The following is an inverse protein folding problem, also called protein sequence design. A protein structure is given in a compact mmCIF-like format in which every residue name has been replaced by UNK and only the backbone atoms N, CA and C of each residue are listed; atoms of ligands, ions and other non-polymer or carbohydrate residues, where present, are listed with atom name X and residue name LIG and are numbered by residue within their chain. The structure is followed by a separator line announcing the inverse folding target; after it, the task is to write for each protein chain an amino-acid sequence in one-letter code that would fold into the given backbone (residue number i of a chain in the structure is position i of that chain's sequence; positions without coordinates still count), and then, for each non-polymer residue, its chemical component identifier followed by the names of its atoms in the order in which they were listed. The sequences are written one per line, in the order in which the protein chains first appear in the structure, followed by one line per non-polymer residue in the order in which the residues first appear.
data_IF_039758703964
#
_entry.id   IF_039758703964
#
_cell.length_a   1.000
_cell.length_b   1.000
_cell.length_c   1.000
_cell.angle_alpha   90.00
_cell.angle_beta   90.00
_cell.angle_gamma   90.00
#
_symmetry.space_group_name_H-M   'P 1'
#
loop_
_entity.id
_entity.type
_entity.pdbx_description
1 polymer ?
#
# COMPACT_ATOMS: atom_id res chain seq x y z
N UNK A 1 -36.64 -49.50 -33.23
CA UNK A 1 -36.12 -48.40 -34.40
C UNK A 1 -36.39 -47.35 -33.56
N UNK A 2 -35.57 -46.59 -32.51
CA UNK A 2 -36.34 -45.21 -32.12
C UNK A 2 -36.11 -44.21 -32.78
N UNK A 3 -37.46 -43.71 -33.26
CA UNK A 3 -37.39 -42.64 -34.14
C UNK A 3 -37.14 -41.21 -33.26
N UNK A 4 -35.54 -40.96 -33.53
CA UNK A 4 -35.37 -39.84 -32.52
C UNK A 4 -36.32 -38.49 -33.36
N UNK A 5 -36.87 -38.17 -32.24
CA UNK A 5 -37.20 -36.50 -32.34
C UNK A 5 -36.65 -35.59 -33.47
N UNK A 6 -37.47 -35.20 -33.83
CA UNK A 6 -36.88 -34.02 -34.82
C UNK A 6 -36.70 -32.39 -34.05
N UNK A 7 -35.36 -32.38 -33.84
CA UNK A 7 -34.98 -31.10 -33.03
C UNK A 7 -36.03 -30.27 -33.19
N UNK A 8 -37.02 -29.73 -34.05
CA UNK A 8 -37.39 -28.30 -33.95
C UNK A 8 -39.10 -28.62 -33.07
N UNK A 9 -38.88 -30.03 -32.57
CA UNK A 9 -39.95 -30.39 -32.30
C UNK A 9 -39.46 -30.66 -30.37
N UNK A 10 -38.45 -30.57 -30.14
CA UNK A 10 -37.88 -30.82 -29.19
C UNK A 10 -37.94 -29.13 -27.59
N UNK A 11 -38.88 -29.61 -26.74
CA UNK A 11 -38.69 -28.64 -25.97
C UNK A 11 -37.22 -28.38 -24.92
N UNK A 12 -37.18 -26.90 -25.01
CA UNK A 12 -35.76 -26.37 -24.24
C UNK A 12 -35.21 -27.10 -23.61
N UNK A 13 -35.95 -27.73 -22.52
CA UNK A 13 -35.27 -28.44 -21.63
C UNK A 13 -34.39 -29.54 -22.38
N UNK A 14 -35.01 -30.27 -23.36
CA UNK A 14 -34.89 -31.75 -24.12
C UNK A 14 -33.58 -30.79 -24.86
N UNK A 15 -33.45 -29.83 -25.46
CA UNK A 15 -32.33 -29.32 -26.49
C UNK A 15 -31.31 -29.03 -25.36
N UNK A 16 -31.38 -28.45 -24.04
CA UNK A 16 -30.06 -28.85 -23.06
C UNK A 16 -29.52 -29.87 -22.87
N UNK A 17 -30.10 -30.81 -23.02
CA UNK A 17 -29.95 -32.55 -22.50
C UNK A 17 -29.18 -33.07 -23.85
N UNK A 18 -30.01 -32.98 -24.99
CA UNK A 18 -29.30 -32.90 -26.15
C UNK A 18 -27.62 -32.59 -26.29
N UNK A 19 -27.68 -31.51 -26.04
CA UNK A 19 -26.40 -30.06 -26.09
C UNK A 19 -25.36 -30.46 -25.21
N UNK A 20 -25.74 -31.37 -23.81
CA UNK A 20 -24.77 -31.56 -22.89
C UNK A 20 -24.35 -32.96 -23.34
N UNK A 21 -25.17 -33.88 -24.04
CA UNK A 21 -24.76 -35.59 -24.25
C UNK A 21 -24.17 -35.53 -25.11
N UNK A 22 -23.95 -34.24 -26.13
CA UNK A 22 -23.14 -33.98 -27.43
C UNK A 22 -22.19 -33.39 -26.72
N UNK A 23 -22.07 -32.96 -25.68
CA UNK A 23 -20.26 -32.20 -25.63
C UNK A 23 -20.90 -30.18 -25.98
N UNK A 24 -21.68 -29.89 -26.56
CA UNK A 24 -22.10 -28.88 -26.82
C UNK A 24 -22.46 -27.91 -25.79
N UNK A 25 -22.27 -26.70 -25.77
CA UNK A 25 -22.36 -25.62 -25.03
C UNK A 25 -24.01 -25.34 -24.98
N UNK A 26 -24.71 -25.62 -23.57
CA UNK A 26 -26.33 -25.60 -23.63
C UNK A 26 -26.86 -24.42 -23.02
N UNK A 27 -26.24 -22.95 -23.17
CA UNK A 27 -26.60 -21.90 -22.77
C UNK A 27 -27.04 -21.30 -24.27
N UNK A 28 -28.25 -20.32 -24.45
CA UNK A 28 -28.63 -19.39 -24.86
C UNK A 28 -30.07 -19.44 -25.34
N UNK A 29 -30.53 -18.82 -26.51
CA UNK A 29 -31.84 -19.22 -26.47
C UNK A 29 -32.10 -20.37 -27.50
N UNK A 30 -33.58 -20.71 -27.13
CA UNK A 30 -33.45 -22.51 -28.09
C UNK A 30 -33.29 -22.13 -29.65
N UNK A 31 -33.30 -21.17 -30.42
CA UNK A 31 -32.96 -21.67 -31.92
C UNK A 31 -31.47 -21.58 -32.08
N UNK A 32 -30.56 -21.05 -30.62
CA UNK A 32 -29.25 -21.06 -30.96
C UNK A 32 -29.06 -22.74 -30.67
N UNK A 33 -29.61 -23.21 -29.59
CA UNK A 33 -29.53 -24.88 -29.20
C UNK A 33 -29.70 -25.94 -30.22
N UNK A 34 -30.94 -25.24 -30.95
CA UNK A 34 -31.26 -25.82 -32.42
C UNK A 34 -30.32 -26.35 -33.79
N UNK A 35 -29.75 -24.91 -33.47
CA UNK A 35 -28.46 -24.75 -34.94
C UNK A 35 -27.44 -25.66 -34.12
N UNK A 36 -27.31 -24.85 -32.81
CA UNK A 36 -25.84 -26.36 -32.69
C UNK A 36 -25.88 -27.87 -33.00
N UNK A 37 -27.34 -28.46 -32.56
CA UNK A 37 -27.45 -29.65 -32.47
C UNK A 37 -27.49 -29.68 -34.22
N UNK A 38 -28.46 -28.95 -34.90
CA UNK A 38 -27.87 -29.20 -36.22
C UNK A 38 -26.89 -28.98 -37.05
N UNK A 39 -26.08 -28.19 -36.37
CA UNK A 39 -24.71 -28.43 -37.08
C UNK A 39 -23.89 -29.48 -36.39
N UNK A 40 -24.34 -30.07 -35.61
CA UNK A 40 -22.98 -31.25 -34.76
C UNK A 40 -23.99 -32.54 -35.97
N UNK A 41 -25.25 -32.66 -35.73
CA UNK A 41 -25.41 -34.05 -36.45
C UNK A 41 -25.35 -33.70 -38.50
N UNK A 42 -24.76 -32.75 -38.55
CA UNK A 42 -24.46 -32.58 -40.39
C UNK A 42 -22.85 -32.54 -40.16
N UNK A 43 -22.11 -32.26 -39.78
CA UNK A 43 -20.85 -32.44 -39.20
C UNK A 43 -20.31 -32.43 -38.10
N UNK A 44 -20.04 -32.99 -36.92
CA UNK A 44 -20.22 -33.09 -35.42
C UNK A 44 -18.55 -32.69 -34.99
N UNK A 45 -17.53 -32.91 -35.92
CA UNK A 45 -15.90 -32.67 -35.79
C UNK A 45 -15.96 -31.04 -36.44
N UNK A 46 -16.65 -30.50 -37.70
CA UNK A 46 -16.46 -29.35 -37.77
C UNK A 46 -17.03 -28.43 -36.58
N UNK A 47 -18.29 -28.66 -36.12
CA UNK A 47 -18.89 -28.05 -35.22
C UNK A 47 -18.17 -27.94 -33.88
N UNK A 48 -17.94 -28.68 -33.60
CA UNK A 48 -16.86 -29.35 -32.53
C UNK A 48 -15.39 -28.17 -32.45
N UNK A 49 -15.09 -27.98 -33.78
CA UNK A 49 -13.67 -27.17 -33.86
C UNK A 49 -14.16 -25.96 -33.97
N UNK A 50 -15.31 -25.18 -34.43
CA UNK A 50 -15.98 -24.00 -34.35
C UNK A 50 -16.12 -23.71 -33.62
N UNK A 51 -16.47 -24.53 -32.22
CA UNK A 51 -17.13 -23.89 -30.82
C UNK A 51 -16.01 -23.82 -30.10
N UNK A 52 -15.03 -25.01 -30.22
CA UNK A 52 -13.53 -24.66 -29.68
C UNK A 52 -12.69 -23.41 -30.14
N UNK A 53 -12.77 -23.27 -30.98
CA UNK A 53 -12.40 -21.56 -31.54
C UNK A 53 -13.23 -20.28 -31.05
N UNK A 54 -14.17 -20.76 -30.87
CA UNK A 54 -15.01 -19.69 -30.44
C UNK A 54 -15.28 -19.18 -28.70
N UNK A 55 -14.19 -20.40 -28.26
CA UNK A 55 -13.98 -20.33 -26.67
C UNK A 55 -12.58 -19.68 -26.46
N UNK A 56 -11.96 -19.33 -27.25
CA UNK A 56 -10.41 -18.91 -27.21
C UNK A 56 -9.96 -17.82 -27.28
N UNK A 57 -11.21 -16.77 -27.93
CA UNK A 57 -10.74 -15.83 -28.47
C UNK A 57 -11.62 -14.57 -27.90
N UNK A 58 -11.63 -13.94 -26.85
CA UNK A 58 -12.74 -12.84 -26.63
C UNK A 58 -12.20 -11.68 -27.80
N UNK A 59 -13.28 -10.55 -27.94
CA UNK A 59 -12.91 -9.68 -29.28
C UNK A 59 -11.50 -8.90 -28.78
N UNK A 60 -10.92 -8.88 -27.91
CA UNK A 60 -9.69 -7.95 -27.70
C UNK A 60 -8.18 -9.42 -27.97
N UNK A 61 -8.31 -10.32 -28.37
CA UNK A 61 -7.24 -11.44 -28.53
C UNK A 61 -6.06 -11.38 -27.21
N UNK A 62 -6.68 -11.49 -25.99
CA UNK A 62 -6.61 -11.23 -24.79
C UNK A 62 -6.90 -13.05 -24.21
N UNK A 63 -5.55 -13.60 -24.08
CA UNK A 63 -5.80 -14.72 -23.18
C UNK A 63 -6.57 -14.67 -21.88
N UNK A 64 -6.81 -15.92 -21.35
CA UNK A 64 -7.13 -16.06 -20.31
C UNK A 64 -6.08 -16.16 -18.96
N UNK A 65 -6.40 -15.12 -18.18
CA UNK A 65 -4.98 -14.81 -17.70
C UNK A 65 -5.01 -15.40 -16.03
N UNK A 66 -6.07 -15.53 -15.28
CA UNK A 66 -6.48 -15.80 -14.66
C UNK A 66 -6.27 -17.70 -14.32
N UNK A 67 -6.33 -18.26 -15.33
CA UNK A 67 -6.15 -19.59 -15.27
C UNK A 67 -4.69 -20.23 -16.10
N UNK A 68 -3.92 -19.15 -16.81
CA UNK A 68 -3.20 -19.36 -17.49
C UNK A 68 -2.13 -20.31 -17.12
N UNK A 69 -0.60 -20.75 -17.72
CA UNK A 69 0.13 -21.08 -17.15
C UNK A 69 1.31 -20.19 -16.79
N UNK A 70 1.11 -19.15 -17.82
CA UNK A 70 2.09 -18.04 -17.66
C UNK A 70 1.69 -17.53 -16.40
N UNK A 71 0.31 -17.04 -15.89
CA UNK A 71 0.53 -16.43 -14.27
C UNK A 71 1.09 -17.57 -13.52
N UNK A 72 1.07 -18.72 -14.03
CA UNK A 72 1.61 -19.73 -12.30
C UNK A 72 3.21 -19.89 -12.70
N UNK A 73 3.74 -19.24 -13.74
CA UNK A 73 5.01 -19.46 -13.49
C UNK A 73 5.41 -18.18 -13.12
N UNK A 74 4.99 -16.72 -13.22
CA UNK A 74 5.04 -15.55 -12.72
C UNK A 74 4.65 -15.55 -11.34
N UNK A 75 3.66 -15.62 -10.65
CA UNK A 75 3.65 -16.40 -9.55
C UNK A 75 4.35 -17.14 -8.51
N UNK A 76 4.98 -18.18 -9.06
CA UNK A 76 6.44 -18.62 -8.79
C UNK A 76 7.89 -17.92 -8.89
N UNK A 77 7.99 -17.61 -10.18
CA UNK A 77 8.98 -16.33 -10.24
C UNK A 77 9.18 -15.40 -8.98
N UNK A 78 8.19 -15.23 -8.33
CA UNK A 78 7.84 -14.00 -7.13
C UNK A 78 8.08 -14.69 -5.46
N UNK A 79 7.81 -15.81 -5.52
CA UNK A 79 8.31 -16.50 -4.09
C UNK A 79 9.03 -15.67 -3.82
N UNK A 80 9.32 -15.98 -2.78
CA UNK A 80 10.50 -16.07 -1.66
C UNK A 80 11.90 -16.39 -2.28
N UNK A 81 12.23 -17.56 -2.73
CA UNK A 81 13.13 -18.10 -3.44
C UNK A 81 12.92 -18.14 -5.37
N UNK A 82 12.03 -17.59 -5.45
CA UNK A 82 11.63 -17.33 -7.03
C UNK A 82 12.76 -15.59 -7.88
N UNK A 83 13.32 -16.38 -8.75
CA UNK A 83 14.10 -15.48 -9.76
C UNK A 83 13.75 -13.72 -9.72
N UNK A 84 12.39 -13.52 -9.81
CA UNK A 84 11.46 -11.86 -9.26
C UNK A 84 11.92 -11.48 -7.61
N UNK A 85 12.09 -12.16 -7.00
CA UNK A 85 11.94 -11.88 -5.58
C UNK A 85 12.55 -10.79 -5.45
N UNK A 86 12.29 -9.45 -4.98
CA UNK A 86 13.30 -8.54 -4.54
C UNK A 86 13.86 -7.68 -5.53
N UNK A 87 13.98 -8.46 -7.16
CA UNK A 87 14.19 -7.44 -8.22
C UNK A 87 13.65 -6.96 -8.75
N UNK A 88 13.98 -5.87 -8.91
CA UNK A 88 13.55 -4.79 -9.58
C UNK A 88 13.49 -4.72 -11.77
N UNK A 89 13.19 -5.99 -12.25
CA UNK A 89 13.41 -6.23 -13.41
C UNK A 89 12.34 -5.27 -14.25
N UNK A 90 12.56 -4.86 -15.60
CA UNK A 90 11.51 -4.14 -15.94
C UNK A 90 10.34 -5.52 -17.15
N UNK A 91 9.27 -4.91 -17.30
CA UNK A 91 8.32 -5.96 -17.68
C UNK A 91 8.77 -6.47 -18.82
N UNK A 92 9.24 -5.87 -19.99
CA UNK A 92 10.44 -6.27 -21.31
C UNK A 92 11.00 -7.19 -21.33
N UNK A 93 12.00 -6.86 -20.02
CA UNK A 93 13.35 -8.12 -19.81
C UNK A 93 12.95 -9.14 -19.32
N UNK A 94 11.86 -9.10 -18.62
CA UNK A 94 11.20 -10.60 -17.74
C UNK A 94 10.42 -11.13 -19.09
N UNK A 95 9.80 -10.23 -19.82
CA UNK A 95 8.54 -11.26 -20.81
C UNK A 95 9.55 -11.70 -22.17
N UNK A 96 10.58 -10.86 -22.56
CA UNK A 96 11.53 -11.09 -23.66
C UNK A 96 12.51 -12.41 -23.09
N UNK A 97 12.67 -12.58 -21.72
CA UNK A 97 12.77 -13.72 -20.92
C UNK A 97 12.16 -15.02 -20.96
N UNK A 98 11.46 -14.76 -20.85
CA UNK A 98 9.95 -15.74 -20.65
C UNK A 98 9.71 -16.44 -21.68
N UNK A 99 9.85 -16.05 -22.68
CA UNK A 99 9.20 -16.03 -24.18
C UNK A 99 10.53 -17.03 -24.81
N UNK A 100 11.44 -16.70 -24.47
CA UNK A 100 12.84 -17.52 -24.51
C UNK A 100 13.47 -18.93 -24.03
N UNK A 101 13.00 -18.92 -22.88
CA UNK A 101 12.36 -20.01 -21.88
C UNK A 101 10.90 -21.20 -22.02
N UNK A 102 10.16 -20.45 -22.00
CA UNK A 102 9.05 -21.01 -22.00
C UNK A 102 8.09 -20.32 -23.42
N UNK A 103 8.50 -21.04 -24.27
CA UNK A 103 8.53 -20.66 -25.87
C UNK A 103 6.79 -20.96 -26.09
N UNK A 104 6.10 -22.11 -25.50
CA UNK A 104 5.20 -22.52 -25.78
C UNK A 104 4.09 -21.90 -25.30
N UNK A 105 4.08 -21.68 -23.95
CA UNK A 105 3.49 -20.74 -23.14
C UNK A 105 3.21 -19.53 -23.31
N UNK A 106 4.20 -18.43 -23.83
CA UNK A 106 4.27 -17.41 -23.82
C UNK A 106 4.28 -16.57 -25.18
N UNK A 107 3.75 -17.65 -26.06
CA UNK A 107 3.80 -16.90 -27.36
C UNK A 107 2.11 -16.31 -27.78
N UNK A 108 1.24 -16.96 -27.17
CA UNK A 108 0.21 -16.47 -27.45
C UNK A 108 -0.24 -15.68 -26.32
N UNK A 109 0.81 -14.55 -25.47
CA UNK A 109 0.28 -14.15 -24.50
C UNK A 109 0.91 -12.68 -24.93
N UNK A 110 -0.11 -11.85 -25.56
CA UNK A 110 0.11 -10.38 -25.87
C UNK A 110 0.93 -9.58 -24.85
N UNK A 111 2.03 -9.29 -25.06
CA UNK A 111 2.73 -7.95 -24.60
C UNK A 111 1.96 -7.08 -23.69
N UNK A 112 1.42 -6.28 -24.11
CA UNK A 112 0.00 -5.58 -23.63
C UNK A 112 -0.52 -6.08 -21.97
N UNK A 113 -1.00 -7.28 -22.45
CA UNK A 113 -1.61 -8.06 -21.31
C UNK A 113 -0.40 -8.37 -20.08
N UNK A 114 0.63 -9.04 -20.78
CA UNK A 114 1.42 -9.17 -20.06
C UNK A 114 2.14 -8.45 -18.96
N UNK A 115 2.55 -7.38 -19.28
CA UNK A 115 3.11 -5.80 -18.79
C UNK A 115 1.89 -5.32 -17.77
N UNK A 116 0.83 -5.16 -18.30
CA UNK A 116 -0.44 -4.86 -17.01
C UNK A 116 -0.49 -5.95 -15.83
N UNK A 117 -0.37 -7.17 -16.25
CA UNK A 117 -0.75 -8.38 -15.30
C UNK A 117 0.74 -8.05 -14.27
N UNK A 118 1.60 -7.93 -15.15
CA UNK A 118 3.20 -8.09 -14.06
C UNK A 118 3.31 -6.97 -13.02
N UNK A 119 2.78 -5.91 -13.10
CA UNK A 119 3.14 -4.89 -12.39
C UNK A 119 1.71 -5.10 -11.38
N UNK A 120 0.97 -5.54 -11.84
CA UNK A 120 -0.73 -5.75 -10.51
C UNK A 120 0.25 -6.67 -9.56
N UNK A 121 0.95 -7.65 -10.32
CA UNK A 121 1.42 -8.88 -9.63
C UNK A 121 2.65 -7.96 -8.47
N UNK A 122 3.51 -7.48 -8.98
CA UNK A 122 4.62 -6.65 -8.41
C UNK A 122 3.86 -5.77 -7.42
N UNK A 123 3.01 -5.33 -7.54
CA UNK A 123 2.74 -4.57 -6.49
C UNK A 123 1.88 -4.86 -5.45
N UNK A 124 1.23 -6.08 -5.75
CA UNK A 124 0.44 -6.98 -4.80
C UNK A 124 1.28 -7.58 -3.61
N UNK A 125 2.68 -8.15 -4.26
CA UNK A 125 4.01 -8.78 -3.86
C UNK A 125 4.29 -8.08 -2.51
N UNK A 126 4.62 -6.72 -3.24
CA UNK A 126 5.31 -5.68 -2.55
C UNK A 126 4.12 -5.18 -1.16
N UNK A 127 3.02 -5.20 -1.96
CA UNK A 127 2.25 -4.91 -0.69
C UNK A 127 1.88 -5.69 0.56
N UNK A 128 2.27 -7.19 0.01
CA UNK A 128 2.20 -8.00 1.26
C UNK A 128 3.57 -7.96 1.59
N UNK A 129 4.51 -8.60 1.18
CA UNK A 129 5.52 -7.81 1.81
C UNK A 129 6.04 -6.90 3.13
N UNK A 130 5.15 -5.45 2.58
CA UNK A 130 5.25 -4.57 3.83
C UNK A 130 4.48 -4.84 4.71
N UNK A 131 3.26 -5.33 4.40
CA UNK A 131 2.16 -5.90 5.63
C UNK A 131 2.39 -6.94 6.42
N UNK A 132 3.59 -8.09 5.99
CA UNK A 132 4.24 -9.28 6.59
C UNK A 132 5.16 -8.79 7.18
N UNK A 133 6.28 -7.29 6.39
CA UNK A 133 6.82 -6.72 7.72
C UNK A 133 6.43 -5.94 9.20
N UNK A 134 5.58 -5.32 8.57
CA UNK A 134 4.29 -4.65 9.61
C UNK A 134 3.96 -5.49 10.53
N UNK A 135 3.36 -6.95 10.09
CA UNK A 135 2.90 -7.27 11.43
C UNK A 135 3.79 -8.38 12.10
N UNK A 136 5.62 -8.51 11.40
CA UNK A 136 6.46 -8.98 12.42
C UNK A 136 7.05 -7.67 13.42
N UNK A 137 7.06 -6.63 12.58
CA UNK A 137 7.35 -5.32 13.65
C UNK A 137 6.09 -5.10 14.50
N UNK A 138 5.26 -5.82 14.65
CA UNK A 138 4.14 -5.29 15.65
C UNK A 138 3.85 -6.53 16.75
N UNK A 139 4.69 -7.68 16.12
CA UNK A 139 4.66 -8.87 17.16
C UNK A 139 5.72 -8.35 18.06
N UNK A 140 7.27 -7.98 17.41
CA UNK A 140 8.45 -7.63 18.00
C UNK A 140 8.07 -6.30 19.53
N UNK A 141 7.18 -5.78 18.75
CA UNK A 141 6.39 -4.40 19.78
C UNK A 141 5.93 -4.74 20.84
N UNK A 142 5.05 -5.84 20.42
CA UNK A 142 4.32 -6.22 21.46
C UNK A 142 5.09 -7.18 22.29
N UNK A 143 5.58 -7.90 21.58
CA UNK A 143 7.05 -8.79 22.74
C UNK A 143 7.78 -7.88 23.55
N UNK A 144 8.32 -6.92 23.15
CA UNK A 144 9.40 -5.83 24.08
C UNK A 144 8.07 -4.91 25.13
N UNK A 145 7.35 -4.82 24.59
CA UNK A 145 6.15 -3.95 25.78
C UNK A 145 5.68 -4.84 26.71
N UNK A 146 6.10 -5.97 26.67
CA UNK A 146 5.86 -7.27 27.51
C UNK A 146 6.96 -6.97 28.99
N UNK A 147 8.12 -7.59 27.99
CA UNK A 147 9.73 -7.07 28.88
C UNK A 147 9.37 -5.93 29.32
N UNK A 148 9.60 -5.16 29.08
CA UNK A 148 9.52 -3.52 29.74
C UNK A 148 8.10 -2.98 29.71
N UNK A 149 7.33 -3.28 30.86
CA UNK A 149 6.24 -2.38 31.02
C UNK A 149 6.27 -0.74 31.46
N UNK A 150 5.81 0.19 30.98
CA UNK A 150 5.88 0.88 30.72
C UNK A 150 5.47 1.67 32.08
N UNK A 151 6.62 2.52 33.12
CA UNK A 151 6.46 2.69 34.35
C UNK A 151 5.07 3.79 34.59
N UNK A 152 4.75 3.20 35.84
CA UNK A 152 3.67 4.31 36.18
C UNK A 152 3.95 5.57 36.76
N UNK A 153 5.12 6.04 37.22
CA UNK A 153 5.84 6.90 37.61
C UNK A 153 7.05 7.42 36.92
N UNK A 154 7.01 8.76 36.65
CA UNK A 154 8.47 9.52 35.92
C UNK A 154 9.55 8.91 37.03
N UNK A 155 11.08 9.64 36.22
CA UNK A 155 12.22 10.21 37.32
C UNK A 155 11.98 10.89 38.54
N UNK A 156 10.67 11.84 38.65
CA UNK A 156 10.56 12.53 39.71
C UNK A 156 9.37 11.58 40.44
N UNK A 157 8.99 10.62 40.61
CA UNK A 157 8.08 9.94 41.51
C UNK A 157 6.30 10.37 40.96
N UNK A 158 6.40 11.55 39.96
CA UNK A 158 5.26 11.80 39.92
C UNK A 158 4.40 11.25 38.54
N UNK A 159 3.31 10.86 39.08
CA UNK A 159 2.50 9.71 38.21
C UNK A 159 2.07 10.35 36.81
N UNK A 160 2.35 8.94 36.25
CA UNK A 160 2.45 9.17 34.09
C UNK A 160 0.98 9.41 34.12
N UNK A 161 0.00 10.26 33.37
CA UNK A 161 -1.02 10.26 33.06
C UNK A 161 -1.07 9.81 31.98
N UNK A 162 -0.34 9.38 31.12
CA UNK A 162 -0.31 8.30 29.75
C UNK A 162 -0.86 7.03 29.87
N UNK A 163 -0.73 6.52 31.57
CA UNK A 163 -0.52 5.36 32.14
C UNK A 163 -1.77 4.87 32.87
N UNK A 164 -3.01 5.83 33.12
CA UNK A 164 -4.17 6.24 33.70
C UNK A 164 -5.22 5.77 33.12
N UNK A 165 -5.21 4.75 32.64
CA UNK A 165 -6.58 4.41 31.75
C UNK A 165 -7.64 5.49 32.09
N UNK A 166 -8.15 5.59 33.76
CA UNK A 166 -9.31 6.42 34.16
C UNK A 166 -9.20 7.74 33.93
N UNK A 167 -7.96 8.32 34.22
CA UNK A 167 -8.02 9.56 33.90
C UNK A 167 -8.18 9.99 31.98
N UNK A 168 -7.29 8.66 31.18
CA UNK A 168 -7.42 8.87 30.27
C UNK A 168 -9.22 8.89 29.28
N UNK A 169 -9.54 8.31 30.12
CA UNK A 169 -10.94 7.89 29.49
C UNK A 169 -11.81 9.05 29.91
N UNK A 170 -11.65 9.41 31.48
CA UNK A 170 -12.61 10.85 31.26
C UNK A 170 -12.06 12.20 31.10
N UNK A 171 -11.08 12.17 30.36
CA UNK A 171 -10.27 12.92 29.71
C UNK A 171 -11.25 13.23 27.81
N UNK A 172 -11.11 11.87 27.59
CA UNK A 172 -12.05 11.64 26.17
C UNK A 172 -13.24 11.90 26.21
N UNK A 173 -13.97 11.42 27.54
CA UNK A 173 -15.19 11.88 27.50
C UNK A 173 -15.65 13.49 27.77
N UNK A 174 -14.94 13.92 28.60
CA UNK A 174 -14.76 15.66 28.89
C UNK A 174 -14.70 16.10 27.36
N UNK A 175 -14.21 15.30 26.76
CA UNK A 175 -13.71 16.67 25.37
C UNK A 175 -14.60 16.21 23.86
N UNK A 176 -15.47 14.81 24.62
CA UNK A 176 -16.19 14.27 23.58
C UNK A 176 -17.62 15.39 23.80
N UNK A 177 -17.98 15.20 25.49
CA UNK A 177 -19.14 16.31 25.44
C UNK A 177 -18.87 18.12 25.61
N UNK A 178 -17.49 18.44 25.04
CA UNK A 178 -16.85 19.57 24.97
C UNK A 178 -16.96 20.46 26.30
N UNK A 179 -17.08 19.48 27.20
CA UNK A 179 -16.58 20.47 28.58
C UNK A 179 -15.71 21.24 28.33
N UNK A 180 -14.83 21.13 28.04
CA UNK A 180 -13.41 21.48 28.11
C UNK A 180 -13.28 23.30 27.32
N UNK A 181 -14.68 23.14 26.43
CA UNK A 181 -15.05 24.55 26.34
C UNK A 181 -15.65 25.52 27.20
N UNK A 182 -16.58 24.76 27.78
CA UNK A 182 -17.54 25.10 28.56
C UNK A 182 -16.45 25.93 29.96
N UNK A 183 -15.26 24.95 30.43
CA UNK A 183 -15.36 25.01 31.53
C UNK A 183 -13.35 25.39 31.71
N UNK A 184 -12.60 26.06 32.24
CA UNK A 184 -11.42 26.58 32.42
C UNK A 184 -10.78 25.08 32.61
N UNK A 185 -9.60 24.71 31.85
CA UNK A 185 -9.02 23.67 32.49
C UNK A 185 -8.42 23.40 34.03
N UNK A 186 -8.64 24.92 34.58
CA UNK A 186 -8.58 24.65 35.76
C UNK A 186 -10.01 23.90 37.22
N UNK A 187 -10.74 24.87 36.36
CA UNK A 187 -12.18 23.97 36.96
C UNK A 187 -12.31 22.39 36.34
N UNK A 188 -12.36 22.27 35.34
CA UNK A 188 -12.32 21.02 34.86
C UNK A 188 -11.43 19.72 36.13
N UNK A 189 -10.34 20.01 36.30
CA UNK A 189 -9.17 19.54 37.36
C UNK A 189 -9.45 19.60 38.50
N UNK A 190 -10.38 20.24 38.82
CA UNK A 190 -11.07 20.70 40.33
C UNK A 190 -12.16 20.23 40.62
N UNK A 191 -12.58 19.20 39.03
CA UNK A 191 -14.21 19.35 39.22
C UNK A 191 -13.76 17.60 39.44
N UNK A 192 -13.63 17.23 38.53
CA UNK A 192 -12.92 15.69 38.56
C UNK A 192 -11.70 15.48 39.56
N UNK A 193 -11.93 14.17 40.50
CA UNK A 193 -11.38 13.84 41.38
C UNK A 193 -10.08 13.08 40.80
N UNK A 194 -10.52 12.32 40.11
CA UNK A 194 -9.35 11.69 39.10
C UNK A 194 -8.03 12.42 38.70
N UNK A 195 -8.85 13.76 37.97
CA UNK A 195 -7.11 15.19 37.84
C UNK A 195 -6.69 15.23 38.89
N UNK A 196 -7.23 15.16 40.12
CA UNK A 196 -6.79 16.04 41.06
C UNK A 196 -5.27 15.11 42.25
N UNK A 197 -5.45 13.68 40.94
CA UNK A 197 -3.72 13.23 41.38
C UNK A 197 -2.51 13.85 40.23
N UNK A 198 -2.86 14.53 39.24
CA UNK A 198 -1.97 15.21 38.64
C UNK A 198 -1.83 17.01 38.89
N UNK A 199 -0.39 17.37 38.16
CA UNK A 199 -0.17 18.42 38.44
C UNK A 199 -0.78 19.01 37.31
N UNK A 200 -1.82 20.48 38.09
CA UNK A 200 -2.40 21.08 37.03
C UNK A 200 -1.51 21.48 35.77
N UNK A 201 -0.69 21.88 35.42
CA UNK A 201 0.19 21.76 34.40
C UNK A 201 0.72 20.44 33.56
N UNK A 202 0.60 19.46 33.92
CA UNK A 202 0.63 18.44 32.90
C UNK A 202 -0.84 18.00 32.72
N UNK A 203 -2.08 18.34 33.18
CA UNK A 203 -2.82 18.09 32.68
C UNK A 203 -3.42 18.97 31.69
N UNK A 204 -3.45 20.38 31.93
CA UNK A 204 -3.50 21.61 30.83
C UNK A 204 -3.06 21.24 29.43
N UNK A 205 -1.79 20.71 29.40
CA UNK A 205 -1.00 19.84 28.29
C UNK A 205 -1.55 18.92 28.01
N UNK A 206 -2.36 17.88 28.36
CA UNK A 206 -3.03 16.68 27.61
C UNK A 206 -4.17 17.75 27.31
N UNK A 207 -4.85 18.65 27.21
CA UNK A 207 -5.92 18.84 26.98
C UNK A 207 -5.70 19.75 25.70
N UNK A 208 -4.69 20.42 25.72
CA UNK A 208 -3.92 21.21 24.05
C UNK A 208 -3.75 20.27 23.39
N UNK A 209 -3.20 18.95 23.78
CA UNK A 209 -2.30 17.79 22.95
C UNK A 209 -3.65 17.41 22.01
N UNK A 210 -4.30 16.96 22.64
CA UNK A 210 -5.58 16.45 22.08
C UNK A 210 -6.71 17.43 21.83
N UNK A 211 -6.91 18.70 21.81
CA UNK A 211 -7.20 19.60 21.07
C UNK A 211 -6.41 20.03 19.54
N UNK A 212 -4.71 19.84 19.81
CA UNK A 212 -4.22 19.79 18.57
C UNK A 212 -4.20 18.46 17.94
N UNK A 213 -4.41 17.51 18.19
CA UNK A 213 -4.63 15.90 17.55
C UNK A 213 -5.98 15.82 16.79
N UNK A 214 -7.17 16.16 17.24
CA UNK A 214 -8.50 16.79 16.57
C UNK A 214 -8.29 17.78 15.44
N UNK A 215 -7.42 18.71 15.56
CA UNK A 215 -7.45 19.55 14.82
C UNK A 215 -6.13 19.09 13.37
N UNK A 216 -5.76 18.05 13.95
CA UNK A 216 -4.65 17.83 13.04
C UNK A 216 -5.45 16.48 12.11
N UNK A 217 -5.90 15.53 12.85
CA UNK A 217 -7.23 14.96 12.00
C UNK A 217 -8.11 14.99 11.19
N UNK A 218 -8.55 16.75 11.24
CA UNK A 218 -9.67 17.57 10.88
C UNK A 218 -8.92 18.18 10.46
N UNK A 219 -7.81 18.56 9.88
CA UNK A 219 -7.34 19.28 8.55
C UNK A 219 -7.84 18.73 7.10
N UNK A 220 -8.51 19.54 6.42
CA UNK A 220 -9.19 19.03 5.33
C UNK A 220 -7.77 18.94 4.13
N UNK A 221 -7.60 17.68 3.59
CA UNK A 221 -6.30 17.55 2.37
C UNK A 221 -6.16 18.42 1.38
N UNK A 222 -6.32 20.26 1.40
CA UNK A 222 -6.22 21.38 1.16
C UNK A 222 -4.83 21.66 1.35
N UNK A 223 -4.20 20.93 0.14
CA UNK A 223 -3.30 21.67 -0.42
C UNK A 223 -2.20 20.88 -1.05
N UNK A 224 -2.47 20.00 -2.78
CA UNK A 224 -1.89 20.02 -3.46
C UNK A 224 -2.82 21.22 -4.66
N UNK A 225 -3.95 20.82 -4.33
CA UNK A 225 -4.66 21.28 -5.52
C UNK A 225 -4.54 23.09 -5.59
N UNK A 226 -4.62 23.55 -4.69
CA UNK A 226 -4.98 25.07 -4.37
C UNK A 226 -2.82 26.13 -4.58
N UNK A 227 -1.82 25.00 -4.78
CA UNK A 227 -0.62 25.15 -5.40
C UNK A 227 -0.66 24.93 -6.91
N UNK A 228 -1.56 24.02 -7.54
CA UNK A 228 -1.25 24.13 -9.04
C UNK A 228 -2.32 24.61 -9.39
N UNK A 229 -3.88 25.30 -8.99
CA UNK A 229 -4.14 26.11 -9.20
C UNK A 229 -3.55 27.46 -9.70
N UNK A 230 -2.57 27.48 -8.34
CA UNK A 230 -1.81 28.98 -8.05
C UNK A 230 -1.22 29.16 -9.33
N UNK A 231 0.06 28.25 -9.91
CA UNK A 231 0.36 27.87 -10.46
C UNK A 231 0.60 27.85 -12.13
N UNK A 232 -1.21 27.41 -12.17
CA UNK A 232 -1.68 27.16 -13.50
C UNK A 232 -1.99 28.63 -14.09
N UNK A 233 -2.39 29.40 -12.79
CA UNK A 233 -3.23 30.68 -13.15
C UNK A 233 -1.82 32.15 -13.81
N UNK A 234 -0.97 31.41 -13.25
CA UNK A 234 0.81 32.63 -14.04
C UNK A 234 0.45 32.86 -15.00
N UNK A 235 0.60 34.18 -15.89
CA UNK A 235 0.72 34.41 -17.07
C UNK A 235 1.82 34.09 -17.96
N UNK A 236 2.23 33.71 -18.82
CA UNK A 236 3.66 33.49 -19.07
C UNK A 236 4.55 34.84 -19.04
N UNK A 237 3.77 35.97 -18.98
CA UNK A 237 4.83 37.12 -18.69
C UNK A 237 5.09 37.40 -17.33
N UNK A 238 4.77 36.76 -16.22
CA UNK A 238 5.16 36.58 -15.13
C UNK A 238 5.92 35.39 -14.91
N UNK A 239 6.02 34.32 -15.43
CA UNK A 239 7.43 33.80 -15.73
C UNK A 239 8.51 34.19 -16.32
N UNK A 240 8.45 34.60 -17.84
CA UNK A 240 9.40 35.27 -18.71
C UNK A 240 10.31 36.51 -17.22
N UNK A 241 9.29 37.47 -16.82
CA UNK A 241 10.15 37.99 -15.68
C UNK A 241 10.89 37.13 -14.27
N UNK A 242 10.64 35.98 -13.52
CA UNK A 242 11.48 35.42 -13.23
C UNK A 242 12.63 35.02 -13.43
N UNK A 243 12.32 34.68 -15.01
CA UNK A 243 13.82 33.81 -15.49
C UNK A 243 15.09 34.99 -16.07
N UNK A 244 14.25 36.24 -16.23
CA UNK A 244 15.02 37.48 -16.77
C UNK A 244 15.60 38.08 -15.77
N UNK A 245 15.20 38.03 -14.67
CA UNK A 245 15.43 38.72 -13.34
C UNK A 245 16.31 37.57 -12.77
N UNK A 246 17.01 36.16 -13.10
CA UNK A 246 18.05 35.46 -12.60
C UNK A 246 18.79 35.44 -13.83
N UNK A 247 18.47 35.84 -14.74
CA UNK A 247 19.48 35.92 -16.39
C UNK A 247 20.23 37.50 -15.74
N UNK A 248 19.95 38.40 -15.01
CA UNK A 248 20.36 39.72 -15.14
C UNK A 248 21.65 39.66 -14.14
N UNK A 249 21.36 38.71 -13.38
CA UNK A 249 22.33 38.67 -11.61
C UNK A 249 23.80 38.35 -12.64
N UNK A 250 24.64 39.75 -12.10
CA UNK A 250 26.05 39.85 -12.07
C UNK A 250 26.85 38.52 -12.13
N UNK A 251 27.97 38.11 -12.16
CA UNK A 251 28.72 37.48 -11.50
C UNK A 251 28.66 37.43 -10.43
N UNK A 252 29.22 38.25 -9.97
CA UNK A 252 29.55 38.28 -8.39
C UNK A 252 28.20 38.09 -7.73
N UNK A 253 27.21 38.36 -7.61
CA UNK A 253 26.13 38.05 -7.00
C UNK A 253 25.61 36.38 -7.18
N UNK A 254 26.04 35.70 -8.04
CA UNK A 254 26.27 34.27 -8.47
C UNK A 254 27.37 33.71 -7.59
N UNK A 255 28.33 34.25 -7.25
CA UNK A 255 29.13 33.74 -6.78
C UNK A 255 28.95 33.66 -5.42
N UNK A 256 28.74 34.93 -4.28
CA UNK A 256 28.12 35.12 -3.13
C UNK A 256 26.86 34.27 -3.10
N UNK A 257 26.50 34.04 -3.69
CA UNK A 257 25.01 32.89 -3.26
C UNK A 257 25.06 31.28 -3.52
N UNK A 258 26.61 30.96 -4.07
CA UNK A 258 26.76 29.56 -4.37
C UNK A 258 27.88 29.15 -3.15
N UNK A 259 28.69 30.51 -2.85
CA UNK A 259 29.65 30.60 -1.71
C UNK A 259 28.42 30.34 0.15
N UNK A 260 27.28 31.12 -0.04
CA UNK A 260 26.79 30.98 1.30
C UNK A 260 25.97 29.66 0.90
N UNK A 261 25.93 28.66 0.11
CA UNK A 261 25.35 27.81 -0.16
C UNK A 261 26.45 26.48 0.33
N UNK A 262 27.38 26.43 -0.02
CA UNK A 262 28.72 25.73 0.40
C UNK A 262 28.67 26.13 1.95
N UNK A 263 28.63 26.85 2.48
CA UNK A 263 28.98 27.78 4.01
C UNK A 263 27.38 26.85 4.72
N UNK A 264 26.39 26.68 4.14
CA UNK A 264 25.14 26.04 4.80
C UNK A 264 25.44 24.31 4.45
N UNK A 265 26.13 23.38 3.59
CA UNK A 265 25.76 22.57 3.76
C UNK A 265 27.07 21.76 4.61
N UNK A 266 28.35 22.74 4.25
CA UNK A 266 29.49 22.05 5.43
C UNK A 266 29.28 22.65 7.03
N UNK A 267 28.54 23.45 7.42
CA UNK A 267 27.88 23.67 8.28
C UNK A 267 26.67 22.32 8.79
N UNK A 268 25.63 21.84 7.89
CA UNK A 268 24.84 20.27 7.91
C UNK A 268 25.77 19.29 8.08
N UNK A 269 26.88 19.06 7.14
CA UNK A 269 27.96 17.96 7.59
C UNK A 269 29.03 17.54 9.06
N UNK A 270 29.31 19.50 9.40
CA UNK A 270 29.55 18.76 10.69
C UNK A 270 28.70 19.09 11.73
N UNK A 271 27.30 19.47 11.89
CA UNK A 271 26.31 18.96 12.21
C UNK A 271 26.14 17.73 12.67
N UNK A 272 25.92 17.02 11.45
CA UNK A 272 25.98 15.33 11.32
C UNK A 272 27.12 14.67 12.06
N UNK A 273 28.25 15.04 11.76
CA UNK A 273 29.51 14.36 12.02
C UNK A 273 29.61 14.84 13.36
N UNK A 274 29.16 15.17 14.23
CA UNK A 274 29.04 15.90 16.03
C UNK A 274 28.24 15.11 16.67
N UNK A 275 26.61 15.28 15.98
CA UNK A 275 25.88 14.23 16.10
C UNK A 275 26.31 12.34 16.33
N UNK A 276 27.15 11.77 15.18
CA UNK A 276 27.93 10.40 14.87
C UNK A 276 28.75 10.40 16.33
N UNK A 277 29.46 11.01 15.97
CA UNK A 277 30.45 10.90 17.56
C UNK A 277 29.82 10.99 18.56
N UNK A 278 29.24 11.75 18.85
CA UNK A 278 28.30 11.42 20.23
C UNK A 278 27.35 10.51 20.40
N UNK A 279 26.85 9.93 19.37
CA UNK A 279 26.37 8.40 19.63
C UNK A 279 27.09 7.11 19.70
N UNK A 280 28.22 7.12 19.03
CA UNK A 280 29.53 6.42 19.24
C UNK A 280 30.00 6.31 20.58
N UNK A 281 30.19 7.68 21.10
CA UNK A 281 30.76 7.94 22.61
C UNK A 281 29.75 7.26 23.93
N UNK A 282 28.33 6.92 23.41
CA UNK A 282 27.57 7.07 23.94
C UNK A 282 27.46 5.36 24.19
N UNK A 283 27.66 4.74 23.38
CA UNK A 283 27.67 3.13 22.79
C UNK A 283 28.33 2.71 23.55
N UNK A 284 30.26 3.43 23.19
CA UNK A 284 31.35 2.75 23.93
C UNK A 284 31.28 3.19 25.67
N UNK A 285 30.86 4.15 26.42
CA UNK A 285 30.14 4.11 27.77
C UNK A 285 29.08 3.29 28.57
N UNK A 286 28.13 2.64 27.33
CA UNK A 286 27.19 1.33 27.46
C UNK A 286 28.23 0.02 28.01
N UNK A 287 28.82 0.09 27.32
CA UNK A 287 29.67 -1.62 26.73
C UNK A 287 30.71 -1.54 28.11
N UNK A 288 31.25 -0.28 28.63
CA UNK A 288 31.90 -0.35 29.89
C UNK A 288 31.79 -0.31 31.01
N UNK A 289 30.43 0.08 31.26
CA UNK A 289 29.73 -0.63 32.23
C UNK A 289 28.78 -1.97 32.82
N UNK A 290 29.07 -2.62 31.61
CA UNK A 290 28.76 -4.37 31.75
C UNK A 290 29.75 -5.39 31.92
N UNK A 291 30.99 -4.84 31.55
CA UNK A 291 32.22 -6.07 31.61
C UNK A 291 32.62 -6.48 33.24
N UNK A 292 32.34 -5.91 34.14
CA UNK A 292 32.80 -6.43 35.35
C UNK A 292 33.45 -7.63 35.68
N UNK A 293 34.02 -8.53 35.68
CA UNK A 293 34.39 -9.93 36.14
C UNK A 293 33.90 -10.27 37.29
N UNK A 294 32.41 -10.90 37.49
CA UNK A 294 31.98 -11.28 39.04
C UNK A 294 32.78 -12.33 39.22
N UNK A 295 33.66 -12.55 40.00
CA UNK A 295 34.88 -13.38 41.05
C UNK A 295 33.36 -13.88 42.05
N UNK A 296 33.20 -15.03 41.89
CA UNK A 296 32.74 -16.11 42.80
C UNK A 296 33.59 -16.79 43.72
N UNK A 297 33.68 -16.10 44.68
CA UNK A 297 34.10 -16.91 45.57
C UNK A 297 33.15 -17.83 46.70
#
# INVERSE_FOLDING_TARGET
MDVYPRISDMSYRELQRACKDAGLPAIGKTAVLQKHLDDYRKNPRKALKRLAASKEKNKTGFIDWENSAAKEILLKDLEPEGRLYGNSLEAKDVFDDYTERYKYIFCDVPFSQFKAKYNETIKKAEAAQRRARSAQEEAWMKHDSRLYPRQTHNHRGEPIFDVDIEAKETLHYDIKHELHKRMTPKELWQYREVYSKYKLDTFRQRIYQYQKQVKCLNKPEKKPKEKDEFAAKRTPKERNQKDELAAKRTPKERKERDELAAKRTQKEVTSSKMKEGNRQRKQSRSKKRHGGPIHLG
#
